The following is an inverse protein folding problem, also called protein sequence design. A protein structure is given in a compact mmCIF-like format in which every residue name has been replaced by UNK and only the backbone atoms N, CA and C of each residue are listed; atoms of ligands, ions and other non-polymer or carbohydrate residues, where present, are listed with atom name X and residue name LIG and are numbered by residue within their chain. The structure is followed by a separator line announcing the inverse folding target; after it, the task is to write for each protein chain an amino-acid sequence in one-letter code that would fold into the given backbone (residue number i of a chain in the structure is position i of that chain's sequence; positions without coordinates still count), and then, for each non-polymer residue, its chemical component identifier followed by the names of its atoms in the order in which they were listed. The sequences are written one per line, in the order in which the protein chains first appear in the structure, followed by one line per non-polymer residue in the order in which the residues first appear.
data_IF_392348299222
#
_entry.id   IF_392348299222
#
_cell.length_a   1.000
_cell.length_b   1.000
_cell.length_c   1.000
_cell.angle_alpha   90.00
_cell.angle_beta   90.00
_cell.angle_gamma   90.00
#
_symmetry.space_group_name_H-M   'P 1'
#
loop_
_entity.id
_entity.type
_entity.pdbx_description
1 polymer ?
#
# COMPACT_ATOMS: atom_id res chain seq x y z
N UNK A 1 -31.35 4.15 -11.98
CA UNK A 1 -29.26 4.93 -12.08
C UNK A 1 -28.98 3.90 -13.62
N UNK A 2 -28.89 4.79 -14.73
CA UNK A 2 -27.86 3.64 -15.84
C UNK A 2 -26.16 4.03 -15.45
N UNK A 3 -25.60 3.21 -16.04
CA UNK A 3 -24.11 3.08 -15.59
C UNK A 3 -23.75 4.49 -16.91
N UNK A 4 -24.22 4.94 -17.79
CA UNK A 4 -23.57 5.74 -18.67
C UNK A 4 -23.91 6.88 -17.80
N UNK A 5 -25.24 7.04 -17.14
CA UNK A 5 -25.63 8.42 -16.59
C UNK A 5 -24.46 8.71 -15.27
N UNK A 6 -23.79 7.86 -14.95
CA UNK A 6 -22.31 8.10 -13.64
C UNK A 6 -21.34 9.12 -14.61
N UNK A 7 -21.17 10.17 -14.01
CA UNK A 7 -20.10 11.23 -14.32
C UNK A 7 -19.93 12.06 -12.64
N UNK A 8 -18.59 12.27 -12.85
CA UNK A 8 -18.06 13.22 -11.94
C UNK A 8 -18.83 14.64 -11.98
N UNK A 9 -18.99 14.56 -10.50
CA UNK A 9 -19.30 16.13 -9.85
C UNK A 9 -18.75 17.28 -11.05
N UNK A 10 -19.60 18.43 -11.62
CA UNK A 10 -18.89 19.27 -12.31
C UNK A 10 -17.73 20.03 -11.67
N UNK A 11 -16.89 20.38 -12.54
CA UNK A 11 -15.34 20.61 -12.05
C UNK A 11 -14.69 19.47 -11.19
N UNK A 12 -15.04 18.59 -10.68
CA UNK A 12 -14.03 17.58 -10.45
C UNK A 12 -12.58 17.40 -11.40
N UNK A 13 -12.87 17.31 -12.68
CA UNK A 13 -11.51 17.43 -13.31
C UNK A 13 -11.24 18.88 -13.94
N UNK A 14 -10.52 19.30 -13.84
CA UNK A 14 -9.78 20.46 -14.53
C UNK A 14 -8.70 20.16 -15.92
N UNK A 15 -9.32 21.18 -16.81
CA UNK A 15 -8.93 20.77 -18.06
C UNK A 15 -6.91 20.70 -18.27
N UNK A 16 -6.33 20.28 -19.22
CA UNK A 16 -5.02 19.94 -19.16
C UNK A 16 -4.53 21.20 -19.33
N UNK A 17 -3.67 22.12 -18.70
CA UNK A 17 -3.18 23.53 -19.35
C UNK A 17 -2.38 22.86 -20.15
N UNK A 18 -2.21 23.32 -21.76
CA UNK A 18 -1.32 22.69 -22.88
C UNK A 18 -0.35 23.84 -22.92
N UNK A 19 0.73 23.74 -22.76
CA UNK A 19 1.64 24.92 -23.04
C UNK A 19 2.51 24.75 -24.24
N UNK A 20 2.82 26.48 -24.68
CA UNK A 20 3.98 26.31 -25.89
C UNK A 20 3.40 26.26 -26.95
N UNK A 21 1.60 26.35 -26.73
CA UNK A 21 0.66 26.67 -28.29
C UNK A 21 0.76 28.07 -28.38
N UNK A 22 0.94 28.57 -29.27
CA UNK A 22 1.26 30.07 -29.36
C UNK A 22 0.72 31.09 -28.46
N UNK A 23 1.64 32.43 -29.08
CA UNK A 23 1.32 33.75 -28.17
C UNK A 23 -0.50 34.25 -28.01
N UNK A 24 -1.22 33.49 -28.48
CA UNK A 24 -2.89 33.81 -28.09
C UNK A 24 -3.03 32.81 -26.78
N UNK A 25 -2.14 32.42 -26.41
CA UNK A 25 -2.39 31.37 -24.88
C UNK A 25 -1.84 32.42 -23.63
N UNK A 26 -1.18 33.08 -24.15
CA UNK A 26 -0.42 33.40 -22.83
C UNK A 26 0.78 32.55 -22.50
N UNK A 27 1.22 31.63 -22.73
CA UNK A 27 1.96 30.49 -22.66
C UNK A 27 2.37 30.17 -23.32
N UNK A 28 2.84 30.78 -24.79
CA UNK A 28 3.21 30.03 -25.94
C UNK A 28 4.40 30.26 -25.88
N UNK A 29 5.74 31.22 -26.03
CA UNK A 29 7.35 31.28 -26.19
C UNK A 29 7.99 30.58 -25.47
N UNK A 30 7.99 30.89 -24.23
CA UNK A 30 8.97 29.98 -23.11
C UNK A 30 7.80 29.09 -22.50
N UNK A 31 6.61 28.76 -22.85
CA UNK A 31 5.93 27.67 -21.95
C UNK A 31 5.82 28.44 -20.46
N UNK A 32 6.13 29.45 -20.34
CA UNK A 32 5.77 29.72 -18.46
C UNK A 32 7.23 29.83 -17.60
N UNK A 33 8.18 29.44 -18.64
CA UNK A 33 9.71 28.78 -17.75
C UNK A 33 10.88 29.93 -17.71
N UNK A 34 10.07 31.10 -18.69
CA UNK A 34 11.13 32.06 -18.68
C UNK A 34 12.12 31.87 -19.86
N UNK A 35 12.99 32.86 -19.95
CA UNK A 35 14.50 32.44 -20.51
C UNK A 35 15.91 31.73 -20.37
N UNK A 36 16.00 32.28 -19.65
CA UNK A 36 17.96 31.46 -19.19
C UNK A 36 17.17 30.76 -17.81
N UNK A 37 18.22 29.93 -17.22
CA UNK A 37 18.79 29.68 -15.83
C UNK A 37 18.17 27.80 -15.76
N UNK A 38 18.25 27.46 -14.38
CA UNK A 38 18.45 25.92 -14.84
C UNK A 38 17.05 25.51 -14.21
N UNK A 39 16.44 26.27 -14.05
CA UNK A 39 14.63 25.87 -13.74
C UNK A 39 13.89 26.13 -15.29
N UNK A 40 14.70 26.74 -15.86
CA UNK A 40 13.99 26.45 -16.96
C UNK A 40 14.26 25.58 -18.05
N UNK A 41 15.37 24.38 -17.62
CA UNK A 41 15.74 23.09 -18.75
C UNK A 41 14.70 22.27 -18.09
N UNK A 42 14.09 21.40 -18.56
CA UNK A 42 13.90 19.83 -18.84
C UNK A 42 14.66 19.11 -17.21
N UNK A 43 14.51 17.99 -16.31
CA UNK A 43 15.19 17.53 -15.69
C UNK A 43 15.98 17.95 -14.36
N UNK A 44 15.87 19.84 -15.03
CA UNK A 44 16.92 20.23 -13.44
C UNK A 44 15.63 19.97 -12.30
N UNK A 45 16.44 19.51 -11.08
CA UNK A 45 16.23 19.40 -9.97
C UNK A 45 17.14 20.04 -8.87
N UNK A 46 17.14 20.68 -8.14
CA UNK A 46 17.34 21.67 -7.35
C UNK A 46 17.40 20.91 -5.75
N UNK A 47 17.05 19.58 -5.23
CA UNK A 47 16.53 19.39 -4.43
C UNK A 47 17.87 19.15 -3.22
N UNK A 48 17.76 20.17 -2.25
CA UNK A 48 18.76 20.27 -1.11
C UNK A 48 20.23 20.85 -1.54
N UNK A 49 20.23 21.34 -3.04
CA UNK A 49 21.38 22.65 -3.29
C UNK A 49 21.41 23.78 -2.20
N UNK A 50 22.30 24.18 -1.81
CA UNK A 50 22.18 25.27 -0.97
C UNK A 50 23.68 26.12 -1.60
N UNK A 51 23.61 26.21 -3.16
CA UNK A 51 24.40 26.96 -3.58
C UNK A 51 26.04 26.66 -3.55
N UNK A 52 26.20 25.40 -3.23
CA UNK A 52 27.69 25.22 -2.73
C UNK A 52 27.89 24.91 -1.41
N UNK A 53 27.06 25.50 -0.43
CA UNK A 53 27.09 25.35 1.28
C UNK A 53 26.91 24.18 1.39
N UNK A 54 27.39 22.96 2.29
CA UNK A 54 26.85 21.90 2.84
C UNK A 54 25.42 21.87 2.88
N UNK A 55 24.81 21.24 2.59
CA UNK A 55 23.31 20.81 2.95
C UNK A 55 22.66 20.71 3.94
N UNK A 56 21.91 21.12 4.30
CA UNK A 56 21.13 21.09 5.74
C UNK A 56 21.15 19.19 6.77
N UNK A 57 20.90 18.63 5.16
CA UNK A 57 20.80 16.87 6.09
C UNK A 57 22.58 16.40 6.47
N UNK A 58 23.07 17.15 5.31
CA UNK A 58 24.65 16.61 6.27
C UNK A 58 24.77 17.35 7.46
N UNK A 59 24.69 18.42 8.02
CA UNK A 59 24.72 19.63 8.99
C UNK A 59 24.31 18.87 10.26
N UNK A 60 23.23 18.20 10.00
CA UNK A 60 22.90 17.47 11.17
C UNK A 60 22.68 16.32 11.75
N UNK A 61 23.64 15.93 12.92
CA UNK A 61 23.77 14.72 13.52
C UNK A 61 22.92 13.57 13.40
N UNK A 62 23.65 12.36 12.73
CA UNK A 62 22.73 11.37 12.47
C UNK A 62 22.52 10.80 13.90
N UNK A 63 21.07 10.26 13.89
CA UNK A 63 20.82 9.67 15.24
C UNK A 63 19.62 8.47 14.95
N UNK A 64 20.17 7.59 16.41
CA UNK A 64 19.61 6.66 16.15
C UNK A 64 19.66 5.65 14.95
N UNK A 65 19.27 4.51 14.90
CA UNK A 65 18.98 3.09 14.48
C UNK A 65 17.93 3.12 13.70
N UNK A 66 17.80 1.60 12.76
CA UNK A 66 16.65 1.20 12.23
C UNK A 66 16.98 -0.28 11.73
N UNK A 67 16.27 -1.16 12.36
CA UNK A 67 15.65 -2.15 12.67
C UNK A 67 15.04 -2.45 11.23
N UNK A 68 14.55 -1.65 10.59
CA UNK A 68 13.36 -2.13 9.35
C UNK A 68 13.92 -3.34 8.74
N UNK A 69 15.23 -3.50 8.08
CA UNK A 69 15.75 -4.70 7.30
C UNK A 69 15.33 -5.75 8.31
N UNK A 70 15.59 -5.91 9.44
CA UNK A 70 15.39 -6.99 10.60
C UNK A 70 13.58 -7.29 10.92
N UNK A 71 12.72 -6.85 10.47
CA UNK A 71 11.52 -6.47 10.82
C UNK A 71 10.79 -7.53 9.82
N UNK A 72 9.89 -9.01 10.82
CA UNK A 72 9.39 -9.50 9.82
C UNK A 72 8.17 -9.24 9.60
N UNK A 73 7.92 -8.95 8.04
CA UNK A 73 6.80 -9.13 7.11
C UNK A 73 5.68 -10.16 6.97
N UNK A 74 5.01 -10.44 8.34
CA UNK A 74 3.62 -10.91 8.31
C UNK A 74 2.49 -10.76 8.03
N UNK A 75 1.87 -11.44 6.68
CA UNK A 75 0.41 -11.43 6.61
C UNK A 75 -0.61 -11.99 7.56
N UNK A 76 -1.51 -10.62 7.86
CA UNK A 76 -1.72 -10.47 8.73
C UNK A 76 -3.57 -11.52 8.19
N UNK A 77 -4.13 -12.40 8.64
CA UNK A 77 -5.49 -12.99 9.08
C UNK A 77 -5.99 -12.98 9.76
N UNK A 78 -7.82 -12.36 9.74
CA UNK A 78 -8.59 -12.64 10.75
C UNK A 78 -9.05 -13.89 10.82
N UNK A 79 -9.54 -14.25 12.14
CA UNK A 79 -10.41 -15.39 12.27
C UNK A 79 -12.04 -15.78 11.36
N UNK A 80 -12.55 -14.43 11.19
CA UNK A 80 -13.72 -14.28 10.88
C UNK A 80 -13.51 -14.65 8.97
N UNK A 81 -12.31 -14.13 8.88
CA UNK A 81 -12.07 -14.33 7.15
C UNK A 81 -11.87 -15.88 7.05
N UNK A 82 -11.47 -16.86 7.99
CA UNK A 82 -11.08 -18.35 7.69
C UNK A 82 -12.58 -18.46 7.95
N UNK A 83 -13.45 -18.68 8.78
CA UNK A 83 -14.93 -18.69 8.82
C UNK A 83 -15.75 -18.65 7.41
N UNK A 84 -15.53 -17.51 6.80
CA UNK A 84 -16.19 -17.02 5.66
C UNK A 84 -15.87 -18.15 4.46
N UNK A 85 -14.38 -18.46 4.92
CA UNK A 85 -13.47 -19.30 4.10
C UNK A 85 -14.12 -20.90 4.03
N UNK A 86 -14.21 -20.97 4.89
CA UNK A 86 -15.18 -22.32 5.49
C UNK A 86 -16.66 -22.51 4.69
N UNK A 87 -17.69 -21.58 5.20
CA UNK A 87 -18.59 -21.44 5.23
C UNK A 87 -18.69 -21.30 3.27
N UNK A 88 -17.89 -20.61 2.28
CA UNK A 88 -17.66 -20.68 0.93
C UNK A 88 -17.03 -21.91 0.46
N UNK A 89 -16.57 -23.00 1.09
CA UNK A 89 -16.29 -24.17 0.97
C UNK A 89 -15.11 -24.33 0.16
N UNK A 90 -13.95 -23.04 0.43
CA UNK A 90 -12.42 -22.87 -0.01
C UNK A 90 -11.41 -23.35 0.59
N UNK A 91 -11.87 -23.84 2.35
CA UNK A 91 -11.03 -24.48 3.27
C UNK A 91 -11.89 -25.79 3.65
N UNK A 92 -10.86 -26.55 3.77
CA UNK A 92 -11.29 -27.93 3.96
C UNK A 92 -10.95 -27.75 5.53
N UNK A 93 -12.46 -27.74 6.59
CA UNK A 93 -12.49 -27.85 7.92
C UNK A 93 -11.23 -28.97 8.35
N UNK A 94 -11.28 -30.76 7.81
CA UNK A 94 -10.62 -31.45 8.65
C UNK A 94 -9.44 -31.56 8.34
N UNK A 95 -8.96 -30.61 7.02
CA UNK A 95 -7.04 -31.18 6.38
C UNK A 95 -6.61 -29.53 7.42
N UNK A 96 -4.98 -29.61 7.81
CA UNK A 96 -4.54 -28.80 8.90
C UNK A 96 -4.12 -27.43 7.62
N UNK A 97 -4.49 -26.14 7.91
CA UNK A 97 -4.32 -25.31 7.38
C UNK A 97 -3.35 -24.55 7.91
N UNK A 98 -2.06 -24.69 6.30
CA UNK A 98 -0.80 -24.24 5.90
C UNK A 98 -1.07 -22.65 5.34
N UNK A 99 0.15 -21.81 5.39
CA UNK A 99 0.14 -21.23 4.56
C UNK A 99 -0.28 -21.24 2.75
N UNK A 100 0.38 -22.62 2.54
CA UNK A 100 0.07 -22.91 1.09
C UNK A 100 -1.61 -23.44 1.10
N UNK A 101 -2.03 -23.76 1.85
CA UNK A 101 -4.05 -23.67 1.91
C UNK A 101 -4.38 -22.64 1.93
N UNK A 102 -3.57 -21.77 2.94
CA UNK A 102 -4.47 -19.59 2.47
C UNK A 102 -4.39 -19.42 1.31
N UNK A 103 -3.14 -19.92 0.64
CA UNK A 103 -2.79 -19.07 -0.80
C UNK A 103 -4.27 -19.96 -1.99
N UNK A 104 -4.53 -20.91 -1.68
CA UNK A 104 -5.15 -21.83 -2.51
C UNK A 104 -6.56 -21.32 -2.71
N UNK A 105 -6.75 -21.59 -1.06
CA UNK A 105 -8.22 -20.63 -0.92
C UNK A 105 -8.57 -19.01 -1.37
N UNK A 106 -7.19 -18.15 -1.79
CA UNK A 106 -7.35 -17.11 -2.19
C UNK A 106 -7.44 -15.92 -0.63
N UNK A 107 -7.05 -16.55 0.22
CA UNK A 107 -7.24 -16.00 1.59
C UNK A 107 -5.92 -14.51 1.58
N UNK A 108 -4.92 -15.30 1.19
CA UNK A 108 -3.38 -14.45 1.07
C UNK A 108 -3.24 -14.38 -0.74
N UNK A 109 -2.16 -13.79 -0.78
CA UNK A 109 -1.45 -13.69 -1.85
C UNK A 109 -0.19 -14.39 -1.81
N UNK A 110 0.51 -14.11 -0.66
CA UNK A 110 2.10 -14.82 -0.44
C UNK A 110 2.05 -14.91 0.78
N UNK A 111 2.96 -15.51 0.69
CA UNK A 111 3.24 -16.56 2.48
C UNK A 111 4.18 -15.18 3.15
N UNK A 112 5.02 -14.37 2.36
CA UNK A 112 6.21 -13.49 2.70
C UNK A 112 6.79 -14.32 4.32
N UNK A 113 6.92 -13.54 5.18
CA UNK A 113 7.96 -14.13 6.41
C UNK A 113 7.12 -15.15 7.53
N UNK A 114 5.62 -15.45 6.96
CA UNK A 114 4.91 -16.36 7.89
C UNK A 114 3.44 -15.37 7.53
N UNK A 115 2.29 -15.59 8.37
CA UNK A 115 1.03 -16.11 8.80
C UNK A 115 1.04 -15.54 10.20
N UNK A 116 0.35 -14.24 10.47
CA UNK A 116 -0.28 -13.64 11.84
C UNK A 116 -1.57 -13.65 11.95
N UNK A 117 -2.34 -14.55 12.73
CA UNK A 117 -4.09 -15.02 12.75
C UNK A 117 -4.38 -13.77 13.83
N UNK A 118 -5.25 -12.92 13.82
CA UNK A 118 -6.26 -12.10 14.56
C UNK A 118 -7.52 -12.26 14.99
N UNK A 119 -7.71 -11.51 15.88
CA UNK A 119 -8.78 -12.09 16.26
C UNK A 119 -10.03 -11.23 16.32
N UNK A 120 -10.08 -10.73 14.64
CA UNK A 120 -11.24 -9.94 14.37
C UNK A 120 -12.56 -11.21 13.33
N UNK A 121 -13.77 -11.28 14.42
CA UNK A 121 -14.61 -12.46 13.77
C UNK A 121 -15.04 -12.90 14.59
N UNK A 122 -16.24 -14.18 14.52
CA UNK A 122 -16.13 -15.01 15.03
C UNK A 122 -15.38 -16.84 14.31
N UNK A 123 -15.51 -17.77 15.04
CA UNK A 123 -15.18 -18.53 14.75
C UNK A 123 -15.59 -19.87 15.20
N UNK A 124 -16.95 -20.75 14.25
CA UNK A 124 -17.49 -21.77 14.65
C UNK A 124 -17.14 -22.85 14.36
N UNK A 125 -16.23 -23.17 12.70
CA UNK A 125 -15.96 -24.31 12.76
C UNK A 125 -14.44 -24.49 13.32
N UNK A 126 -14.18 -26.38 13.74
CA UNK A 126 -13.07 -26.45 14.32
C UNK A 126 -12.23 -26.81 12.89
N UNK A 127 -11.24 -25.89 13.27
CA UNK A 127 -9.92 -25.83 12.18
C UNK A 127 -8.71 -26.03 12.68
N UNK A 128 -7.66 -26.89 12.05
CA UNK A 128 -6.48 -27.01 12.69
C UNK A 128 -5.39 -26.07 11.95
N UNK A 129 -4.74 -25.38 12.58
CA UNK A 129 -4.12 -23.73 12.33
C UNK A 129 -3.00 -23.94 12.17
N UNK A 130 -1.67 -24.13 11.16
CA UNK A 130 -0.12 -24.10 11.16
C UNK A 130 0.14 -22.81 11.15
N UNK A 131 0.37 -22.21 12.04
CA UNK A 131 0.84 -20.05 11.54
C UNK A 131 1.74 -19.77 12.14
N UNK A 132 2.61 -19.03 12.08
CA UNK A 132 3.37 -18.30 13.17
C UNK A 132 3.51 -17.76 14.23
N UNK A 133 2.06 -16.99 13.90
CA UNK A 133 2.26 -15.84 15.40
C UNK A 133 0.30 -16.22 15.40
N UNK A 134 0.15 -16.01 16.51
CA UNK A 134 -1.23 -15.82 16.43
C UNK A 134 -1.62 -14.94 18.27
N UNK A 135 -2.24 -13.87 17.96
CA UNK A 135 -2.76 -12.80 18.86
C UNK A 135 -3.73 -13.67 20.27
N UNK A 136 -3.39 -12.92 21.30
CA UNK A 136 -3.73 -13.89 22.41
C UNK A 136 -5.13 -13.86 22.17
N UNK A 137 -5.87 -13.37 21.79
CA UNK A 137 -7.68 -13.41 21.28
C UNK A 137 -7.66 -14.55 20.22
N UNK A 138 -7.29 -14.27 19.15
CA UNK A 138 -6.80 -15.38 18.58
C UNK A 138 -7.08 -16.79 19.16
N UNK A 139 -5.76 -17.12 19.44
CA UNK A 139 -5.59 -18.47 20.55
C UNK A 139 -6.75 -18.51 21.38
N UNK A 140 -7.51 -17.51 22.03
CA UNK A 140 -8.47 -18.14 22.73
C UNK A 140 -9.82 -18.70 21.87
N UNK A 141 -9.98 -18.03 20.44
CA UNK A 141 -11.08 -17.94 19.82
C UNK A 141 -11.24 -19.12 18.95
N UNK A 142 -10.17 -19.88 19.07
CA UNK A 142 -9.83 -21.02 18.11
C UNK A 142 -9.61 -22.43 19.18
N UNK A 143 -9.33 -22.13 20.52
CA UNK A 143 -9.47 -23.15 22.07
C UNK A 143 -10.90 -23.11 21.98
N UNK A 144 -11.63 -22.58 21.74
CA UNK A 144 -13.26 -22.46 22.53
C UNK A 144 -14.04 -22.92 21.07
#
# INVERSE_FOLDING_TARGET
MRLNELRDNPGAYKTKKRVGRGIGSGKGKTAGRGHKGLKARSGATINGFEGGQMPLYRRLPKRGFTNSPFKKNLVEVNVGRLQQAVDAGKLDAKATVDAAALIAAGIIRRERDGVSLLSNGELTAKLDLHVFRASKGAAEAVEK
#
